data_IF_814568427828
#
_entry.id   IF_814568427828
#
_cell.length_a   1.000
_cell.length_b   1.000
_cell.length_c   1.000
_cell.angle_alpha   90.00
_cell.angle_beta   90.00
_cell.angle_gamma   90.00
#
_symmetry.space_group_name_H-M   'P 1'
#
loop_
_entity.id
_entity.type
_entity.pdbx_description
1 polymer ?
#
# COMPACT_ATOMS: atom_id res chain seq x y z
N UNK A 1 -28.24 -31.08 3.88
CA UNK A 1 -28.73 -29.59 3.68
C UNK A 1 -27.85 -29.29 4.55
N UNK A 2 -26.39 -29.26 3.68
CA UNK A 2 -25.29 -28.89 3.99
C UNK A 2 -24.82 -27.06 4.25
N UNK A 3 -25.05 -26.73 5.27
CA UNK A 3 -24.64 -25.27 5.92
C UNK A 3 -22.86 -24.86 4.95
N UNK A 4 -22.70 -24.88 3.92
CA UNK A 4 -21.68 -24.65 3.01
C UNK A 4 -21.93 -22.95 3.26
N UNK A 5 -21.01 -22.61 4.32
CA UNK A 5 -20.30 -21.15 4.67
C UNK A 5 -19.76 -21.15 3.86
N UNK A 6 -20.40 -19.81 3.04
CA UNK A 6 -19.44 -19.23 1.68
C UNK A 6 -18.32 -18.76 2.06
N UNK A 7 -16.84 -19.91 2.31
CA UNK A 7 -15.63 -19.69 2.30
C UNK A 7 -15.22 -18.51 1.47
N UNK A 8 -15.11 -17.12 2.53
CA UNK A 8 -14.47 -16.20 2.25
C UNK A 8 -13.28 -16.36 0.61
N UNK A 9 -13.85 -16.22 -0.25
CA UNK A 9 -13.33 -16.41 -1.34
C UNK A 9 -12.19 -15.61 -2.07
N UNK A 10 -11.94 -14.48 -1.09
CA UNK A 10 -10.41 -14.14 -1.50
C UNK A 10 -9.90 -12.96 -0.09
N UNK A 11 -9.78 -13.64 1.19
CA UNK A 11 -9.50 -12.93 2.64
C UNK A 11 -8.56 -11.86 2.27
N UNK A 12 -7.50 -12.29 1.90
CA UNK A 12 -6.47 -11.50 1.75
C UNK A 12 -6.69 -9.92 0.62
N UNK A 13 -7.61 -10.34 -0.36
CA UNK A 13 -7.85 -9.49 -1.47
C UNK A 13 -9.23 -8.43 -0.63
N UNK A 14 -9.99 -9.23 0.23
CA UNK A 14 -10.74 -7.79 1.32
C UNK A 14 -10.10 -7.67 1.96
N UNK A 15 -8.76 -8.16 3.18
CA UNK A 15 -7.85 -7.27 3.69
C UNK A 15 -7.05 -6.10 2.81
N UNK A 16 -6.82 -6.55 1.66
CA UNK A 16 -6.18 -5.35 1.06
C UNK A 16 -7.02 -3.95 0.37
N UNK A 17 -8.36 -4.44 0.38
CA UNK A 17 -9.27 -3.54 -0.39
C UNK A 17 -9.67 -2.10 0.90
N UNK A 18 -10.09 -3.18 2.05
CA UNK A 18 -10.34 -2.29 3.28
C UNK A 18 -8.96 -1.68 3.91
N UNK A 19 -8.01 -2.17 4.11
CA UNK A 19 -6.25 -1.97 4.62
C UNK A 19 -5.65 -0.89 3.83
N UNK A 20 -5.22 -1.39 2.41
CA UNK A 20 -4.36 -1.14 1.61
C UNK A 20 -3.60 0.49 1.12
N UNK A 21 -4.76 1.32 1.63
CA UNK A 21 -4.25 2.25 1.74
C UNK A 21 -3.65 2.94 3.00
N UNK A 22 -3.86 2.49 4.12
CA UNK A 22 -3.20 2.76 5.63
C UNK A 22 -1.72 1.90 4.85
N UNK A 23 -1.99 0.32 4.65
CA UNK A 23 -0.84 -0.14 4.51
C UNK A 23 0.74 0.86 3.69
N UNK A 24 0.17 1.41 2.57
CA UNK A 24 0.82 2.25 1.46
C UNK A 24 1.30 2.78 2.40
N UNK A 25 0.77 3.64 3.03
CA UNK A 25 1.13 4.75 3.89
C UNK A 25 2.07 4.58 4.97
N UNK A 26 2.10 3.65 5.17
CA UNK A 26 2.94 2.81 6.46
C UNK A 26 4.38 2.48 5.72
N UNK A 27 4.07 2.30 4.49
CA UNK A 27 5.55 1.21 3.97
C UNK A 27 5.98 2.66 3.14
N UNK A 28 5.64 3.38 2.89
CA UNK A 28 5.91 5.13 1.98
C UNK A 28 6.86 5.55 3.48
N UNK A 29 6.39 5.56 4.61
CA UNK A 29 7.15 6.49 6.03
C UNK A 29 7.82 5.47 6.28
N UNK A 30 8.18 4.23 6.12
CA UNK A 30 9.00 3.99 6.37
C UNK A 30 10.37 3.80 5.37
N UNK A 31 10.15 3.42 4.07
CA UNK A 31 10.79 4.35 3.49
C UNK A 31 11.88 5.59 3.99
N UNK A 32 10.51 6.99 3.95
CA UNK A 32 11.12 8.23 3.86
C UNK A 32 11.80 8.07 5.16
N UNK A 33 11.78 7.64 6.15
CA UNK A 33 12.51 7.62 7.62
C UNK A 33 13.63 6.81 7.34
N UNK A 34 13.49 5.70 6.52
CA UNK A 34 14.94 4.79 6.23
C UNK A 34 16.24 5.86 6.06
N UNK A 35 15.27 6.65 3.99
CA UNK A 35 16.15 7.61 3.58
C UNK A 35 16.39 8.91 4.43
N UNK A 36 15.71 9.81 5.04
CA UNK A 36 16.31 10.58 6.02
C UNK A 36 17.46 10.30 7.26
N UNK A 37 17.18 9.28 8.05
CA UNK A 37 17.78 8.36 8.85
C UNK A 37 19.60 8.02 8.26
N UNK A 38 19.17 7.42 7.09
CA UNK A 38 20.72 7.10 6.36
C UNK A 38 21.23 8.46 5.79
N UNK A 39 20.09 9.13 5.24
CA UNK A 39 21.06 10.65 4.98
C UNK A 39 21.55 11.43 6.17
N UNK A 40 21.29 11.39 7.41
CA UNK A 40 21.85 12.12 8.23
C UNK A 40 23.15 11.21 9.28
N UNK A 41 22.68 10.04 9.08
CA UNK A 41 23.99 8.70 9.44
C UNK A 41 24.76 9.06 8.75
N UNK A 42 25.16 9.21 6.70
CA UNK A 42 26.02 9.53 6.12
C UNK A 42 26.65 10.93 5.57
N UNK A 43 25.97 12.21 6.74
CA UNK A 43 25.97 13.27 6.53
C UNK A 43 26.01 13.79 5.04
N UNK A 44 24.99 12.72 4.32
CA UNK A 44 24.77 12.89 2.67
C UNK A 44 23.32 13.67 2.35
N UNK A 45 23.50 15.53 2.66
CA UNK A 45 22.35 16.18 2.51
C UNK A 45 21.62 16.29 1.67
N UNK A 46 22.04 15.82 0.04
CA UNK A 46 21.52 15.48 -0.90
C UNK A 46 20.02 14.23 -0.86
N UNK A 47 20.27 13.58 0.10
CA UNK A 47 19.85 12.40 0.59
C UNK A 47 18.15 12.51 1.04
N UNK A 48 17.89 14.20 1.34
CA UNK A 48 16.81 14.29 1.73
C UNK A 48 15.75 14.82 1.31
N UNK A 49 16.11 15.73 0.19
CA UNK A 49 15.51 16.19 -1.45
C UNK A 49 14.98 14.81 -1.94
N UNK A 50 15.84 13.57 -2.23
CA UNK A 50 15.76 12.50 -2.94
C UNK A 50 14.87 11.70 -2.36
N UNK A 51 15.13 11.44 -0.70
CA UNK A 51 14.24 10.11 -0.32
C UNK A 51 12.64 11.07 0.28
N UNK A 52 12.27 12.69 0.21
CA UNK A 52 11.17 13.13 0.01
C UNK A 52 10.49 13.12 -1.48
N UNK A 53 10.99 13.39 -2.75
CA UNK A 53 11.06 13.10 -3.71
C UNK A 53 10.17 11.15 -4.07
N UNK A 54 11.25 10.59 -3.72
CA UNK A 54 11.26 9.11 -3.72
C UNK A 54 10.28 8.50 -3.09
N UNK A 55 9.43 9.13 -2.02
CA UNK A 55 8.48 8.76 -0.65
C UNK A 55 7.17 9.61 -1.88
N UNK A 56 7.43 10.81 -2.33
CA UNK A 56 6.14 10.87 -2.84
C UNK A 56 5.37 10.35 -4.07
N UNK A 57 6.44 9.70 -4.83
CA UNK A 57 6.81 8.97 -6.17
C UNK A 57 5.64 7.58 -5.63
N UNK A 58 6.54 6.89 -5.02
CA UNK A 58 6.05 5.59 -4.05
C UNK A 58 4.80 5.46 -3.04
N UNK A 59 4.33 6.62 -2.57
CA UNK A 59 3.19 6.79 -2.16
C UNK A 59 2.18 6.57 -3.70
N UNK A 60 2.09 7.31 -4.40
CA UNK A 60 1.26 7.93 -5.80
C UNK A 60 1.72 6.44 -6.43
N UNK A 61 2.48 5.70 -6.54
CA UNK A 61 2.47 4.45 -7.01
C UNK A 61 1.42 3.28 -6.23
N UNK A 62 1.84 3.42 -4.86
CA UNK A 62 1.04 2.26 -4.14
C UNK A 62 -0.37 2.64 -3.76
N UNK A 63 -0.82 4.09 -4.22
CA UNK A 63 -1.86 4.40 -3.42
C UNK A 63 -2.99 4.17 -4.84
N UNK A 64 -2.27 4.23 -5.87
CA UNK A 64 -2.70 4.02 -7.28
C UNK A 64 -3.29 2.52 -7.34
N UNK A 65 -2.13 1.52 -6.90
CA UNK A 65 -2.17 0.36 -7.14
C UNK A 65 -3.68 -0.40 -6.17
N UNK A 66 -3.45 0.26 -5.31
CA UNK A 66 -4.75 -0.12 -4.20
C UNK A 66 -6.21 0.64 -4.60
N UNK A 67 -5.81 1.97 -5.64
CA UNK A 67 -7.16 1.95 -6.33
C UNK A 67 -7.53 1.11 -7.36
N UNK A 68 -6.71 0.46 -8.51
CA UNK A 68 -6.89 -0.52 -9.16
C UNK A 68 -7.17 -2.04 -8.37
N UNK A 69 -6.52 -2.10 -7.45
CA UNK A 69 -7.19 -3.51 -7.30
C UNK A 69 -8.36 -3.27 -6.53
N UNK A 70 -8.74 -2.41 -5.85
CA UNK A 70 -10.49 -1.92 -5.49
C UNK A 70 -11.53 -2.27 -6.61
N UNK A 71 -10.95 -1.60 -7.75
CA UNK A 71 -12.37 -1.39 -8.89
C UNK A 71 -11.76 -2.84 -9.77
N UNK A 72 -10.81 -3.61 -9.37
CA UNK A 72 -10.99 -5.28 -10.02
C UNK A 72 -11.98 -5.92 -8.98
N UNK A 73 -11.76 -5.87 -7.61
CA UNK A 73 -12.34 -6.39 -6.75
C UNK A 73 -13.36 -5.96 -6.59
N UNK A 74 -13.99 -4.78 -6.70
CA UNK A 74 -15.77 -4.55 -7.16
C UNK A 74 -16.30 -5.12 -8.35
N UNK A 75 -15.49 -5.24 -9.62
CA UNK A 75 -15.90 -5.86 -10.77
C UNK A 75 -15.59 -7.42 -10.95
N UNK A 76 -15.02 -7.59 -10.25
CA UNK A 76 -14.92 -9.68 -10.28
C UNK A 76 -15.61 -10.12 -8.88
N UNK A 77 -16.15 -9.45 -8.03
CA UNK A 77 -16.26 -9.93 -6.64
C UNK A 77 -17.94 -9.55 -6.67
N UNK A 78 -19.23 -9.95 -7.19
CA UNK A 78 -20.36 -9.47 -7.19
C UNK A 78 -20.47 -9.42 -5.88
N UNK A 79 -21.32 -8.22 -5.29
CA UNK A 79 -22.22 -8.40 -3.85
C UNK A 79 -23.22 -9.21 -4.49
N UNK A 80 -22.78 -10.26 -3.79
CA UNK A 80 -24.81 -10.82 -3.56
C UNK A 80 -24.61 -11.30 -2.09
#
# INVERSE_FOLDING_TARGET
MNDDSPSQSYPVVQWFVARGKAVSVVLTLLVLFGGVAGGLAWHQWWLLPVSLVAAAVLLGLLLSYVEVLRIIADTLIPKY
#
